data_IF_507759849532
#
_entry.id   IF_507759849532
#
_cell.length_a   1.000
_cell.length_b   1.000
_cell.length_c   1.000
_cell.angle_alpha   90.00
_cell.angle_beta   90.00
_cell.angle_gamma   90.00
#
_symmetry.space_group_name_H-M   'P 1'
#
loop_
_entity.id
_entity.type
_entity.pdbx_description
1 polymer ?
#
# COMPACT_ATOMS: atom_id res chain seq x y z
N UNK A 1 -24.21 15.06 3.45
CA UNK A 1 -23.68 15.90 2.99
C UNK A 1 -23.87 17.41 3.86
N UNK A 2 -25.13 17.85 3.95
CA UNK A 2 -25.51 18.64 4.46
C UNK A 2 -25.48 18.98 6.47
N UNK A 3 -25.73 17.39 6.64
CA UNK A 3 -25.96 17.15 7.82
C UNK A 3 -24.89 16.16 8.50
N UNK A 4 -23.84 15.83 7.96
CA UNK A 4 -22.78 15.59 8.42
C UNK A 4 -21.62 16.36 9.27
N UNK A 5 -21.17 15.86 10.47
CA UNK A 5 -20.51 16.47 10.84
C UNK A 5 -18.86 15.93 10.57
N UNK A 6 -18.73 15.09 9.63
CA UNK A 6 -17.42 14.13 9.24
C UNK A 6 -17.50 13.83 8.28
N UNK A 7 -16.82 13.79 7.03
CA UNK A 7 -16.96 13.67 5.88
C UNK A 7 -15.47 12.87 5.50
N UNK A 8 -15.67 11.43 5.26
CA UNK A 8 -14.32 10.32 4.74
C UNK A 8 -14.62 10.44 3.79
N UNK A 9 -13.31 10.60 3.05
CA UNK A 9 -13.03 10.22 1.52
C UNK A 9 -12.38 8.72 1.80
N UNK A 10 -12.93 8.03 0.99
CA UNK A 10 -12.94 6.39 0.69
C UNK A 10 -12.96 6.52 -1.15
N UNK A 11 -13.45 7.30 -1.57
CA UNK A 11 -13.52 6.85 -3.46
C UNK A 11 -11.80 6.93 -3.91
N UNK A 12 -11.47 6.68 -4.70
CA UNK A 12 -9.91 6.21 -5.50
C UNK A 12 -9.69 7.74 -5.39
N UNK A 13 -8.31 7.93 -5.39
CA UNK A 13 -7.70 8.56 -5.12
C UNK A 13 -7.78 10.32 -5.99
N UNK A 14 -7.58 9.72 -7.23
CA UNK A 14 -7.47 10.46 -8.89
C UNK A 14 -8.68 10.84 -8.79
N UNK A 15 -9.60 10.58 -8.04
CA UNK A 15 -11.09 11.15 -8.27
C UNK A 15 -11.41 12.26 -6.94
N UNK A 16 -10.79 11.99 -5.65
CA UNK A 16 -10.72 12.92 -5.02
C UNK A 16 -10.86 14.73 -5.42
N UNK A 17 -10.13 15.12 -5.83
CA UNK A 17 -9.93 16.52 -6.32
C UNK A 17 -11.53 17.05 -7.09
N UNK A 18 -11.87 16.21 -8.61
CA UNK A 18 -13.35 15.95 -8.86
C UNK A 18 -14.37 16.15 -8.07
N UNK A 19 -14.65 15.01 -6.62
CA UNK A 19 -15.56 15.04 -5.87
C UNK A 19 -15.64 16.09 -5.23
N UNK A 20 -14.30 16.33 -4.45
CA UNK A 20 -14.02 17.71 -3.61
C UNK A 20 -14.88 18.50 -4.16
N UNK A 21 -14.27 19.06 -5.30
CA UNK A 21 -14.80 20.70 -6.33
C UNK A 21 -16.25 20.64 -6.77
N UNK A 22 -16.97 19.20 -7.02
CA UNK A 22 -18.16 19.04 -7.52
C UNK A 22 -19.31 19.07 -6.20
N UNK A 23 -19.04 18.62 -5.55
CA UNK A 23 -19.53 17.87 -4.04
C UNK A 23 -19.53 18.48 -3.13
N UNK A 24 -18.38 18.67 -2.63
CA UNK A 24 -18.09 18.91 -1.12
C UNK A 24 -17.74 20.74 -0.95
N UNK A 25 -16.81 21.20 -1.40
CA UNK A 25 -16.29 22.35 -0.97
C UNK A 25 -17.35 23.54 -0.51
N UNK A 26 -18.51 23.51 -1.69
CA UNK A 26 -19.40 24.39 -1.69
C UNK A 26 -20.08 24.16 -0.63
N UNK A 27 -20.28 23.26 0.29
CA UNK A 27 -21.61 22.38 1.22
C UNK A 27 -20.72 22.40 2.62
N UNK A 28 -19.58 22.83 2.37
CA UNK A 28 -18.67 22.93 3.92
C UNK A 28 -18.71 24.05 4.58
N UNK A 29 -19.17 23.51 5.81
CA UNK A 29 -19.13 24.43 6.90
C UNK A 29 -18.00 24.33 8.05
N UNK A 30 -17.91 25.52 8.91
CA UNK A 30 -16.97 25.90 10.09
C UNK A 30 -17.28 24.61 11.40
N UNK A 31 -15.82 23.85 11.17
CA UNK A 31 -15.36 23.14 12.40
C UNK A 31 -16.32 21.45 12.24
N UNK A 32 -16.43 21.31 10.39
CA UNK A 32 -17.07 19.79 10.19
C UNK A 32 -15.51 19.36 9.71
N UNK A 33 -14.98 17.75 9.70
CA UNK A 33 -13.89 16.54 9.84
C UNK A 33 -14.17 16.24 8.26
N UNK A 34 -12.70 16.34 7.87
CA UNK A 34 -12.62 15.48 6.46
C UNK A 34 -11.52 14.61 7.12
N UNK A 35 -11.86 13.65 6.62
CA UNK A 35 -10.72 12.51 7.04
C UNK A 35 -10.59 11.66 5.43
N UNK A 36 -9.56 11.32 5.56
CA UNK A 36 -8.48 11.02 4.47
C UNK A 36 -7.76 9.28 4.44
N UNK A 37 -7.99 8.21 3.78
CA UNK A 37 -7.59 7.13 4.36
C UNK A 37 -6.23 6.84 3.77
N UNK A 38 -5.42 7.50 2.66
CA UNK A 38 -4.17 8.25 2.04
C UNK A 38 -4.11 9.86 2.37
N UNK A 39 -2.76 10.12 2.16
CA UNK A 39 -2.16 11.33 2.30
C UNK A 39 -1.88 12.15 1.03
N UNK A 40 -2.23 11.13 -0.13
CA UNK A 40 -2.09 11.77 -1.52
C UNK A 40 -2.94 12.77 -1.89
N UNK A 41 -3.86 12.96 -1.90
CA UNK A 41 -4.65 14.45 -2.45
C UNK A 41 -4.48 15.65 -2.00
N UNK A 42 -4.00 15.26 -0.34
CA UNK A 42 -3.70 16.73 0.26
C UNK A 42 -1.87 17.10 -0.06
N UNK A 43 -1.36 16.22 0.32
CA UNK A 43 0.41 16.12 -0.14
C UNK A 43 0.36 17.10 -1.36
N UNK A 44 -0.15 16.12 -2.71
CA UNK A 44 0.04 16.62 -3.72
C UNK A 44 -0.97 17.76 -4.39
N UNK A 45 -2.05 18.32 -3.16
CA UNK A 45 -2.48 19.67 -3.70
C UNK A 45 -3.48 19.05 -4.45
N UNK A 46 -4.31 18.23 -4.81
CA UNK A 46 -5.38 17.84 -5.38
C UNK A 46 -6.97 18.32 -4.93
N UNK A 47 -6.60 18.40 -3.22
CA UNK A 47 -7.69 18.72 -2.52
C UNK A 47 -6.87 19.80 -2.07
N UNK A 48 -7.66 20.89 -1.87
CA UNK A 48 -6.81 22.51 -0.57
C UNK A 48 -8.19 22.98 0.40
N UNK A 49 -8.79 21.93 1.07
CA UNK A 49 -9.44 22.13 1.77
C UNK A 49 -9.93 23.94 2.83
N UNK A 50 -10.37 24.62 2.93
CA UNK A 50 -11.05 25.86 3.61
C UNK A 50 -9.94 26.01 5.24
N UNK A 51 -9.78 26.60 5.55
CA UNK A 51 -8.83 26.42 6.98
C UNK A 51 -9.87 26.65 7.64
N UNK A 52 -11.29 26.45 7.91
CA UNK A 52 -12.19 26.55 8.84
C UNK A 52 -13.08 25.35 9.06
N UNK A 53 -12.41 24.19 8.42
CA UNK A 53 -12.65 22.15 8.65
C UNK A 53 -10.95 21.84 9.36
N UNK A 54 -11.50 20.81 10.07
CA UNK A 54 -10.06 19.91 10.33
C UNK A 54 -9.95 18.88 9.09
N UNK A 55 -8.81 18.74 9.11
CA UNK A 55 -7.91 17.53 8.11
C UNK A 55 -7.11 16.89 8.33
N UNK A 56 -7.84 15.67 8.22
CA UNK A 56 -7.12 14.32 9.29
C UNK A 56 -6.85 13.02 8.62
N UNK A 57 -5.97 12.69 8.52
CA UNK A 57 -5.59 11.55 7.93
C UNK A 57 -5.60 9.65 9.05
N UNK A 58 -6.05 9.17 8.70
CA UNK A 58 -6.40 7.65 9.04
C UNK A 58 -6.02 6.62 8.13
N UNK A 59 -5.01 6.26 7.91
CA UNK A 59 -5.08 4.99 6.63
C UNK A 59 -4.06 3.85 7.49
N UNK A 60 -5.24 3.14 7.14
CA UNK A 60 -5.12 1.94 7.45
C UNK A 60 -3.84 1.38 6.74
N UNK A 61 -2.76 0.37 7.27
CA UNK A 61 -1.58 0.09 6.83
C UNK A 61 -2.16 -1.57 6.08
N UNK A 62 -2.84 -1.31 4.89
CA UNK A 62 -3.48 -2.83 4.24
C UNK A 62 -4.43 -2.63 3.56
N UNK A 63 -4.92 -3.64 2.81
CA UNK A 63 -6.15 -3.27 1.93
C UNK A 63 -7.31 -3.51 2.90
N UNK A 64 -7.86 -3.28 2.41
CA UNK A 64 -9.79 -2.64 2.63
C UNK A 64 -10.39 -4.06 2.91
N UNK A 65 -10.13 -4.87 2.18
CA UNK A 65 -11.10 -6.40 2.32
C UNK A 65 -10.30 -6.89 3.47
N UNK A 66 -8.41 -7.19 3.45
CA UNK A 66 -8.10 -7.87 4.61
C UNK A 66 -8.56 -6.73 6.15
N UNK A 67 -8.60 -5.44 6.19
CA UNK A 67 -8.62 -4.35 7.10
C UNK A 67 -10.34 -5.29 7.70
N UNK A 68 -11.56 -5.30 6.58
CA UNK A 68 -13.21 -5.73 6.98
C UNK A 68 -12.96 -7.42 7.81
N UNK A 69 -11.83 -8.03 6.94
CA UNK A 69 -11.77 -9.78 7.58
C UNK A 69 -10.99 -9.78 8.90
N UNK A 70 -10.28 -9.12 9.18
CA UNK A 70 -9.60 -8.67 10.34
C UNK A 70 -10.49 -8.20 11.55
N UNK A 71 -11.37 -6.98 11.32
CA UNK A 71 -12.21 -6.76 12.00
C UNK A 71 -13.76 -7.21 12.63
N UNK A 72 -13.53 -8.28 11.58
CA UNK A 72 -14.98 -9.34 11.63
C UNK A 72 -14.23 -10.34 12.44
N UNK A 73 -13.18 -10.94 12.69
CA UNK A 73 -12.11 -11.60 13.54
C UNK A 73 -12.30 -10.74 14.75
N UNK A 74 -12.15 -9.75 15.46
CA UNK A 74 -12.17 -8.93 16.35
C UNK A 74 -10.74 -8.92 16.32
N UNK A 75 -9.96 -8.85 15.41
CA UNK A 75 -8.94 -8.05 15.18
C UNK A 75 -8.80 -6.61 14.57
N UNK A 76 -7.25 -6.60 14.46
CA UNK A 76 -7.17 -5.23 13.73
C UNK A 76 -5.57 -4.91 12.79
N UNK A 77 -5.71 -3.92 12.14
CA UNK A 77 -4.78 -3.92 11.11
C UNK A 77 -4.46 -2.13 11.79
N UNK A 78 -3.22 -2.05 11.69
CA UNK A 78 -2.13 -0.62 12.28
C UNK A 78 -2.84 0.56 11.54
N UNK A 79 -2.94 1.39 11.93
CA UNK A 79 -3.21 2.57 10.68
C UNK A 79 -2.13 4.10 11.88
N UNK A 80 -1.95 4.78 10.67
CA UNK A 80 -1.50 5.85 10.72
C UNK A 80 -2.45 7.27 11.06
N UNK A 81 -2.00 8.18 11.86
CA UNK A 81 -2.65 9.08 12.29
C UNK A 81 -2.10 10.58 12.00
N UNK A 82 -2.39 11.18 11.18
CA UNK A 82 -1.76 12.54 10.94
C UNK A 82 -2.91 13.93 10.56
N UNK A 83 -2.36 15.44 11.29
CA UNK A 83 -3.29 16.11 11.06
C UNK A 83 -2.70 17.46 10.77
N UNK A 84 -3.22 17.74 9.62
CA UNK A 84 -3.26 18.81 8.93
C UNK A 84 -3.36 20.25 8.74
N UNK A 85 -5.10 20.19 9.45
CA UNK A 85 -5.71 20.99 10.35
C UNK A 85 -6.51 20.69 11.52
N UNK A 86 -6.17 21.28 12.17
CA UNK A 86 -7.41 21.16 13.41
C UNK A 86 -8.16 22.84 14.21
N UNK A 87 -8.89 23.15 13.33
CA UNK A 87 -9.44 24.42 13.41
C UNK A 87 -10.57 24.16 14.55
N UNK A 88 -11.10 22.85 14.82
CA UNK A 88 -12.08 22.13 15.90
C UNK A 88 -11.25 22.24 17.29
N UNK A 89 -10.17 22.47 17.29
CA UNK A 89 -9.15 22.11 18.83
C UNK A 89 -9.22 20.52 18.71
N UNK A 90 -10.04 19.65 17.98
CA UNK A 90 -10.63 17.86 18.42
C UNK A 90 -9.93 17.50 17.18
N UNK A 91 -9.32 17.11 16.31
CA UNK A 91 -9.05 16.72 15.10
C UNK A 91 -8.08 15.38 15.75
N UNK A 92 -7.62 15.62 16.48
CA UNK A 92 -6.48 14.24 16.75
C UNK A 92 -7.69 13.33 17.43
N UNK A 93 -8.53 13.84 18.22
CA UNK A 93 -9.79 12.87 19.17
C UNK A 93 -10.42 12.19 17.94
N UNK A 94 -11.32 12.94 17.18
CA UNK A 94 -12.00 13.04 15.64
C UNK A 94 -10.53 11.59 14.93
N UNK A 95 -10.07 11.33 14.70
CA UNK A 95 -8.90 10.43 13.79
C UNK A 95 -9.28 9.51 15.09
N UNK A 96 -8.67 9.72 16.41
CA UNK A 96 -8.57 8.61 17.21
C UNK A 96 -9.73 7.89 17.05
N UNK A 97 -11.20 8.31 17.25
CA UNK A 97 -12.27 7.75 17.57
C UNK A 97 -12.78 6.86 16.18
N UNK A 98 -12.43 7.84 15.29
CA UNK A 98 -12.64 7.24 13.88
C UNK A 98 -11.63 5.69 13.93
N UNK A 99 -10.71 5.55 13.84
CA UNK A 99 -9.38 4.95 13.78
C UNK A 99 -9.87 3.19 14.95
N UNK A 100 -10.29 4.01 16.26
CA UNK A 100 -10.81 2.87 17.15
C UNK A 100 -12.22 1.96 16.43
N UNK A 101 -13.40 3.07 15.30
CA UNK A 101 -14.64 2.76 15.10
C UNK A 101 -14.48 1.30 13.50
N UNK A 102 -13.10 1.51 13.20
CA UNK A 102 -13.14 0.72 12.02
C UNK A 102 -12.22 -0.41 13.05
N UNK A 103 -11.70 -0.61 13.66
CA UNK A 103 -10.92 -1.78 14.60
C UNK A 103 -9.16 -1.54 14.77
N UNK A 104 -8.41 -0.24 14.26
CA UNK A 104 -7.29 -0.06 14.13
C UNK A 104 -6.73 -0.18 15.05
N UNK A 105 -7.27 0.36 16.08
CA UNK A 105 -6.73 0.77 17.51
C UNK A 105 -6.48 -0.79 18.14
N UNK A 106 -7.22 -1.93 17.98
CA UNK A 106 -6.81 -3.16 18.32
C UNK A 106 -5.69 -4.09 18.01
N UNK A 107 -4.87 -3.23 16.91
CA UNK A 107 -3.71 -2.97 16.62
C UNK A 107 -2.39 -1.79 16.94
N UNK A 108 -2.46 -0.82 16.18
CA UNK A 108 -2.04 0.20 17.03
C UNK A 108 -2.54 1.45 15.70
N UNK A 109 -2.02 2.02 16.50
CA UNK A 109 -2.05 3.91 15.82
C UNK A 109 -0.96 4.43 15.90
N UNK A 110 0.28 5.04 14.67
CA UNK A 110 1.06 5.83 14.58
C UNK A 110 0.79 6.94 14.19
N UNK A 111 1.59 8.25 14.80
CA UNK A 111 1.35 9.46 14.69
C UNK A 111 2.24 9.46 13.52
N UNK A 112 2.21 10.21 11.65
CA UNK A 112 2.73 10.75 11.22
C UNK A 112 2.60 12.25 10.50
N UNK A 113 3.17 12.26 9.47
CA UNK A 113 2.57 13.52 8.73
C UNK A 113 1.91 12.80 7.32
N UNK A 114 0.94 14.09 6.39
CA UNK A 114 -0.06 13.88 5.37
C UNK A 114 1.79 13.61 4.41
N UNK A 115 2.92 14.22 4.37
CA UNK A 115 4.00 13.90 3.66
C UNK A 115 4.49 13.03 3.80
N UNK A 116 4.75 12.26 5.31
CA UNK A 116 5.47 11.35 5.54
C UNK A 116 4.98 9.64 4.63
N UNK A 117 3.72 9.95 4.94
CA UNK A 117 2.48 8.76 5.10
C UNK A 117 2.24 8.90 3.25
N UNK A 118 2.13 9.98 2.40
CA UNK A 118 2.15 9.77 1.23
C UNK A 118 3.08 9.42 0.18
N UNK A 119 4.65 10.29 0.84
CA UNK A 119 5.68 9.37 0.41
C UNK A 119 6.07 7.91 0.58
N UNK A 120 5.94 7.82 1.82
CA UNK A 120 5.99 6.57 2.58
C UNK A 120 5.29 5.25 1.52
N UNK A 121 3.90 5.54 1.52
CA UNK A 121 3.06 5.05 1.16
C UNK A 121 3.35 4.31 -0.30
N UNK A 122 3.26 5.61 -1.42
CA UNK A 122 3.67 5.21 -3.04
C UNK A 122 5.07 4.51 -3.00
N UNK A 123 6.33 5.12 -2.62
CA UNK A 123 7.87 3.91 -2.69
C UNK A 123 7.36 3.02 -2.01
N UNK A 124 6.81 2.80 -1.27
CA UNK A 124 6.90 1.09 -0.44
C UNK A 124 6.07 0.51 -1.33
N UNK A 125 4.57 0.57 -1.61
CA UNK A 125 4.36 0.01 -3.31
C UNK A 125 4.68 -0.70 -3.99
N UNK A 126 4.92 0.73 -4.62
CA UNK A 126 5.97 0.84 -5.83
C UNK A 126 7.21 -0.67 -6.14
N UNK A 127 8.11 0.09 -4.94
CA UNK A 127 9.56 -0.69 -4.97
C UNK A 127 9.65 -1.67 -4.15
N UNK A 128 8.93 -1.78 -3.08
CA UNK A 128 8.96 -3.26 -2.19
C UNK A 128 7.73 -4.25 -2.27
N UNK A 129 6.34 -3.44 -1.75
CA UNK A 129 5.03 -4.45 -1.37
C UNK A 129 4.52 -4.69 -2.47
N UNK A 130 4.39 -4.25 -3.79
CA UNK A 130 3.98 -4.59 -4.64
C UNK A 130 4.58 -4.53 -6.25
N UNK A 131 5.41 -3.49 -6.48
CA UNK A 131 6.14 -3.61 -7.58
C UNK A 131 7.55 -4.23 -7.83
N UNK A 132 7.76 -3.90 -6.49
CA UNK A 132 9.35 -4.69 -6.37
C UNK A 132 9.38 -6.15 -6.47
N UNK A 133 8.25 -6.69 -5.18
CA UNK A 133 8.02 -7.60 -5.42
C UNK A 133 7.34 -8.69 -6.28
N UNK A 134 6.48 -8.34 -6.90
CA UNK A 134 5.99 -9.24 -7.71
C UNK A 134 6.59 -9.50 -8.79
N UNK A 135 7.62 -8.21 -9.41
CA UNK A 135 8.65 -8.44 -10.42
C UNK A 135 10.14 -9.68 -9.92
N UNK A 136 10.19 -9.41 -8.69
CA UNK A 136 11.07 -10.26 -8.26
C UNK A 136 10.69 -12.04 -8.24
N UNK A 137 9.44 -11.81 -7.66
CA UNK A 137 8.97 -13.48 -7.67
C UNK A 137 8.79 -14.03 -9.18
N UNK A 138 8.60 -13.12 -10.01
CA UNK A 138 8.45 -13.28 -11.23
C UNK A 138 9.19 -13.91 -11.95
N UNK A 139 10.35 -13.24 -12.01
CA UNK A 139 11.69 -13.07 -12.74
C UNK A 139 12.53 -14.34 -12.10
N UNK A 140 11.91 -14.83 -10.59
CA UNK A 140 12.58 -16.09 -10.29
C UNK A 140 11.68 -17.43 -10.95
N UNK A 141 10.26 -17.56 -10.60
CA UNK A 141 10.06 -18.31 -11.02
C UNK A 141 10.09 -18.65 -12.92
N UNK A 142 10.08 -17.62 -13.54
CA UNK A 142 10.43 -17.09 -15.10
C UNK A 142 12.17 -18.58 -15.12
N UNK A 143 12.63 -17.77 -14.06
CA UNK A 143 14.04 -18.47 -14.33
C UNK A 143 13.96 -20.10 -14.29
N UNK A 144 13.59 -20.17 -12.85
CA UNK A 144 13.40 -21.98 -13.01
C UNK A 144 12.61 -22.72 -14.18
N UNK A 145 11.40 -22.10 -14.43
CA UNK A 145 11.05 -22.32 -15.36
C UNK A 145 11.86 -22.78 -16.65
N UNK A 146 12.69 -21.91 -17.10
CA UNK A 146 13.58 -21.93 -17.89
C UNK A 146 15.07 -22.87 -18.27
N UNK A 147 15.05 -23.13 -16.88
CA UNK A 147 16.31 -24.06 -16.20
C UNK A 147 15.13 -25.45 -16.11
N UNK A 148 14.40 -25.79 -16.93
CA UNK A 148 13.57 -27.09 -16.57
C UNK A 148 12.99 -27.51 -15.73
N UNK A 149 12.83 -26.54 -14.32
CA UNK A 149 11.82 -27.04 -13.35
C UNK A 149 10.36 -27.22 -13.63
N UNK A 150 9.59 -27.77 -13.43
CA UNK A 150 8.44 -27.92 -13.73
C UNK A 150 7.75 -26.11 -13.23
N UNK A 151 6.95 -25.90 -13.72
CA UNK A 151 5.86 -24.80 -13.41
C UNK A 151 5.33 -24.79 -11.77
N UNK A 152 5.03 -25.77 -11.28
CA UNK A 152 4.71 -26.14 -10.17
C UNK A 152 5.52 -26.41 -9.25
N UNK A 153 6.74 -26.71 -9.22
CA UNK A 153 7.90 -26.58 -7.97
C UNK A 153 8.16 -25.14 -8.34
N UNK A 154 8.58 -24.26 -9.63
CA UNK A 154 8.98 -22.83 -9.54
C UNK A 154 8.09 -21.89 -8.48
N UNK A 155 6.55 -22.40 -8.94
CA UNK A 155 5.73 -21.80 -7.94
C UNK A 155 5.99 -22.16 -6.40
N UNK A 156 5.85 -23.18 -5.95
CA UNK A 156 6.03 -23.17 -4.61
C UNK A 156 7.50 -22.70 -3.64
N UNK A 157 8.38 -23.03 -4.38
CA UNK A 157 9.20 -22.08 -4.24
C UNK A 157 9.60 -20.78 -4.19
N UNK A 158 9.29 -19.87 -5.39
CA UNK A 158 8.94 -18.54 -5.41
C UNK A 158 8.04 -17.81 -5.19
N UNK A 159 6.73 -18.57 -4.49
CA UNK A 159 5.44 -17.57 -4.48
C UNK A 159 5.01 -18.12 -2.58
N UNK A 160 5.08 -20.02 -2.74
CA UNK A 160 3.87 -20.23 -1.92
C UNK A 160 3.92 -20.64 -0.71
N UNK A 161 5.73 -20.80 -0.55
CA UNK A 161 6.67 -20.33 0.94
C UNK A 161 6.39 -18.99 1.45
N UNK A 162 6.29 -17.86 0.64
CA UNK A 162 6.49 -16.46 0.62
C UNK A 162 6.28 -16.02 2.08
N UNK A 163 5.29 -16.20 2.12
CA UNK A 163 4.19 -15.65 3.88
C UNK A 163 4.55 -16.50 5.07
N UNK A 164 5.43 -17.46 5.16
CA UNK A 164 5.91 -18.21 6.05
C UNK A 164 7.49 -17.20 6.05
N UNK A 165 7.80 -16.75 5.53
CA UNK A 165 9.08 -16.24 5.19
C UNK A 165 8.79 -14.44 5.58
N UNK A 166 7.98 -13.83 5.29
CA UNK A 166 7.41 -12.52 5.31
C UNK A 166 6.66 -12.52 7.05
N UNK A 167 6.22 -13.88 7.63
CA UNK A 167 5.90 -14.50 8.71
C UNK A 167 6.57 -13.78 9.43
N UNK A 168 8.09 -14.70 9.46
CA UNK A 168 9.44 -14.36 10.27
C UNK A 168 9.68 -13.30 10.69
N UNK A 169 9.70 -12.38 9.08
CA UNK A 169 10.62 -11.45 9.00
C UNK A 169 10.11 -10.39 10.11
N UNK A 170 8.55 -10.13 9.85
CA UNK A 170 7.60 -9.66 10.95
C UNK A 170 7.56 -9.45 12.14
N UNK A 171 7.82 -11.21 12.60
CA UNK A 171 8.26 -11.19 14.53
C UNK A 171 9.57 -11.24 14.41
N UNK A 172 10.31 -11.39 13.84
CA UNK A 172 11.77 -11.46 14.73
C UNK A 172 12.77 -10.54 13.29
N UNK A 173 12.41 -9.94 13.08
CA UNK A 173 13.29 -8.81 11.88
C UNK A 173 14.21 -9.68 11.04
N UNK A 174 15.23 -8.68 10.39
CA UNK A 174 16.12 -9.76 9.20
C UNK A 174 16.93 -10.62 10.01
N UNK A 175 17.58 -10.51 11.01
CA UNK A 175 18.42 -11.41 11.95
C UNK A 175 17.90 -12.64 12.33
N UNK A 176 16.72 -12.16 13.23
CA UNK A 176 15.65 -13.24 13.67
C UNK A 176 15.61 -14.12 12.34
N UNK A 177 15.29 -13.66 11.75
CA UNK A 177 14.69 -14.66 10.28
C UNK A 177 16.28 -15.69 9.90
N UNK A 178 17.33 -15.22 9.74
CA UNK A 178 18.15 -15.83 9.74
C UNK A 178 18.41 -16.74 10.71
N UNK A 179 18.10 -16.82 11.69
CA UNK A 179 18.22 -17.76 13.26
C UNK A 179 17.40 -18.77 13.20
N UNK A 180 16.19 -19.01 12.50
CA UNK A 180 14.85 -19.78 12.22
C UNK A 180 15.34 -20.60 11.13
N UNK A 181 16.58 -19.96 10.07
CA UNK A 181 16.29 -21.13 8.66
C UNK A 181 17.58 -21.78 9.03
N UNK A 182 17.56 -22.57 7.58
CA UNK A 182 18.61 -23.90 7.47
C UNK A 182 20.12 -22.67 7.42
N UNK A 183 20.92 -23.83 7.61
CA UNK A 183 22.28 -22.79 7.26
C UNK A 183 22.31 -22.89 5.72
N UNK A 184 21.84 -23.95 5.59
CA UNK A 184 21.85 -23.79 3.74
C UNK A 184 21.42 -22.55 2.81
N UNK A 185 20.27 -22.15 3.31
CA UNK A 185 19.36 -21.36 3.17
C UNK A 185 20.19 -20.00 3.69
N UNK A 186 19.92 -19.84 4.62
CA UNK A 186 20.87 -18.79 5.18
C UNK A 186 22.19 -18.17 4.66
N UNK A 187 23.17 -18.99 4.34
CA UNK A 187 24.10 -18.59 3.82
C UNK A 187 23.94 -18.14 2.53
N UNK A 188 23.04 -19.28 1.37
CA UNK A 188 22.77 -18.86 -0.28
C UNK A 188 22.64 -17.56 0.28
N UNK A 189 21.18 -17.43 0.94
CA UNK A 189 20.53 -15.68 1.05
C UNK A 189 21.75 -14.38 1.35
N UNK A 190 22.45 -14.75 2.33
CA UNK A 190 23.33 -13.69 3.08
C UNK A 190 24.34 -13.42 2.17
N UNK A 191 24.51 -14.05 0.97
CA UNK A 191 25.78 -14.43 -0.20
C UNK A 191 25.49 -13.64 -1.51
N UNK A 192 24.06 -13.94 -2.03
CA UNK A 192 23.34 -13.82 -3.30
C UNK A 192 22.14 -12.66 -3.09
N UNK A 193 21.86 -12.83 -2.16
CA UNK A 193 20.72 -11.20 -1.93
C UNK A 193 21.43 -10.33 -2.52
N UNK A 194 22.91 -9.79 -1.61
CA UNK A 194 23.60 -8.28 -2.21
C UNK A 194 23.78 -8.74 -3.38
N UNK A 195 23.89 -9.82 -4.47
CA UNK A 195 24.49 -9.68 -6.07
C UNK A 195 23.06 -9.20 -6.63
N UNK A 196 21.65 -9.59 -6.02
CA UNK A 196 20.19 -9.35 -6.92
C UNK A 196 20.26 -7.77 -6.29
N UNK A 197 20.21 -7.24 -4.73
CA UNK A 197 19.96 -5.72 -4.76
C UNK A 197 21.03 -5.64 -4.25
N UNK A 198 21.78 -4.75 -5.71
CA UNK A 198 22.95 -4.39 -5.60
C UNK A 198 23.07 -2.82 -5.69
N UNK A 199 24.20 -2.00 -5.68
CA UNK A 199 24.24 -0.43 -5.64
C UNK A 199 23.30 0.07 -6.87
N UNK A 200 23.09 -0.55 -7.83
CA UNK A 200 22.45 -0.21 -9.43
C UNK A 200 21.29 -0.02 -8.75
N UNK A 201 20.15 -1.52 -8.10
CA UNK A 201 19.34 -1.33 -7.95
C UNK A 201 18.88 -0.52 -6.46
N UNK A 202 19.46 -0.09 -5.99
CA UNK A 202 19.69 1.23 -4.92
C UNK A 202 19.66 2.29 -5.26
N UNK A 203 20.38 2.83 -6.61
CA UNK A 203 20.38 4.09 -6.99
C UNK A 203 18.76 4.12 -7.65
N UNK A 204 18.68 3.07 -8.59
CA UNK A 204 17.03 3.33 -9.41
C UNK A 204 15.97 3.69 -8.11
N UNK A 205 15.89 2.32 -6.99
CA UNK A 205 15.24 3.59 -6.07
C UNK A 205 15.13 4.69 -5.32
N UNK A 206 16.58 5.00 -5.09
CA UNK A 206 16.27 6.59 -4.47
C UNK A 206 16.22 7.32 -6.44
N UNK A 207 16.38 7.10 -7.60
CA UNK A 207 15.49 7.76 -8.35
C UNK A 207 13.90 8.08 -8.10
N UNK A 208 13.58 6.85 -8.20
CA UNK A 208 12.24 6.66 -7.90
C UNK A 208 11.41 6.82 -7.07
N UNK A 209 12.25 7.36 -5.74
CA UNK A 209 11.98 8.55 -4.43
C UNK A 209 11.71 9.65 -5.13
N UNK A 210 12.89 10.37 -5.57
CA UNK A 210 13.18 11.50 -5.96
C UNK A 210 12.23 12.03 -6.93
N UNK A 211 11.69 11.11 -7.94
CA UNK A 211 10.67 11.14 -9.01
C UNK A 211 9.22 11.47 -8.24
N UNK A 212 8.87 10.82 -7.16
CA UNK A 212 7.47 10.86 -6.27
C UNK A 212 7.45 12.08 -5.50
N UNK A 213 8.78 12.10 -4.75
CA UNK A 213 9.02 13.07 -4.43
C UNK A 213 8.79 14.88 -4.18
N UNK A 214 9.13 14.94 -6.09
CA UNK A 214 9.05 15.68 -6.88
C UNK A 214 6.92 16.29 -7.40
N UNK A 215 6.34 15.40 -7.04
CA UNK A 215 5.15 14.93 -7.71
C UNK A 215 4.98 14.63 -9.28
N UNK A 216 6.21 14.28 -9.90
CA UNK A 216 6.33 13.38 -11.18
C UNK A 216 5.20 12.57 -11.40
N UNK A 217 5.71 11.23 -9.71
CA UNK A 217 4.54 10.61 -10.35
C UNK A 217 3.20 10.85 -10.17
N UNK A 218 2.03 11.87 -9.43
CA UNK A 218 1.08 12.37 -8.69
C UNK A 218 0.87 12.76 -10.49
N UNK A 219 1.51 13.50 -11.13
CA UNK A 219 0.90 13.61 -12.75
C UNK A 219 0.83 13.11 -13.52
N UNK A 220 2.11 12.10 -13.46
CA UNK A 220 1.59 10.49 -14.39
C UNK A 220 -0.03 9.94 -14.44
N UNK A 221 0.13 9.80 -13.06
CA UNK A 221 -1.25 9.11 -12.87
C UNK A 221 -2.35 10.27 -13.13
N UNK A 222 -2.19 11.24 -12.80
CA UNK A 222 -3.44 11.91 -13.27
C UNK A 222 -3.85 12.42 -15.13
N UNK A 223 -2.59 12.24 -15.74
CA UNK A 223 -2.45 12.22 -16.73
C UNK A 223 -3.36 10.97 -17.83
N UNK A 224 -2.84 9.90 -16.94
CA UNK A 224 -3.39 8.34 -17.28
C UNK A 224 -4.72 8.03 -16.81
N UNK A 225 -5.25 8.92 -15.82
CA UNK A 225 -6.40 9.01 -15.59
C UNK A 225 -6.87 9.82 -16.58
N UNK A 226 -6.69 11.45 -17.35
CA UNK A 226 -7.38 11.83 -18.22
C UNK A 226 -7.30 11.25 -19.69
N UNK A 227 -6.14 9.96 -19.46
CA UNK A 227 -7.01 9.39 -20.79
C UNK A 227 -7.45 7.98 -21.19
N UNK A 228 -8.16 8.25 -19.57
CA UNK A 228 -9.05 6.77 -19.61
C UNK A 228 -8.33 5.74 -19.24
N UNK A 229 -7.05 5.49 -18.36
CA UNK A 229 -6.23 4.53 -17.84
C UNK A 229 -6.03 3.47 -18.61
N UNK A 230 -5.83 3.56 -20.07
CA UNK A 230 -5.49 3.10 -21.23
C UNK A 230 -4.18 2.06 -20.56
N UNK A 231 -2.93 2.73 -20.61
CA UNK A 231 -1.56 2.21 -19.84
C UNK A 231 -2.11 0.77 -18.98
N UNK A 232 -2.91 1.26 -18.06
CA UNK A 232 -3.05 0.54 -16.85
C UNK A 232 -3.50 -0.89 -17.28
N UNK A 233 -4.81 -0.24 -17.83
CA UNK A 233 -5.49 -1.64 -18.50
C UNK A 233 -5.21 -2.59 -19.28
N UNK A 234 -3.88 -2.53 -20.67
CA UNK A 234 -3.60 -2.94 -21.16
C UNK A 234 -2.16 -4.05 -19.88
N UNK A 235 -1.86 -3.14 -19.19
CA UNK A 235 -0.81 -4.03 -18.15
C UNK A 235 -1.57 -5.15 -17.43
N UNK A 236 -3.11 -4.67 -16.82
CA UNK A 236 -3.37 -5.35 -16.52
C UNK A 236 -3.63 -6.77 -17.06
N UNK A 237 -4.00 -6.57 -18.43
CA UNK A 237 -4.69 -7.62 -19.42
C UNK A 237 -3.32 -8.23 -19.43
N UNK A 238 -2.05 -7.80 -19.76
CA UNK A 238 -0.46 -8.91 -19.84
C UNK A 238 -0.26 -9.71 -18.72
N UNK A 239 -0.67 -8.73 -17.52
CA UNK A 239 -0.78 -9.66 -16.11
C UNK A 239 -1.45 -10.94 -16.23
N UNK A 240 -2.78 -10.50 -16.53
CA UNK A 240 -4.26 -12.14 -16.29
C UNK A 240 -3.60 -13.28 -17.17
N UNK A 241 -2.62 -13.22 -18.34
CA UNK A 241 -1.91 -14.09 -19.02
C UNK A 241 -0.75 -15.33 -18.44
N UNK A 242 -0.27 -14.54 -17.42
CA UNK A 242 1.34 -15.10 -16.42
C UNK A 242 0.88 -16.44 -16.26
N UNK A 243 2.01 -17.31 -16.74
CA UNK A 243 1.88 -19.13 -16.16
C UNK A 243 1.67 -18.82 -14.66
N UNK A 244 2.16 -18.28 -14.31
CA UNK A 244 2.72 -18.52 -12.36
C UNK A 244 1.48 -18.09 -11.89
N UNK A 245 0.41 -17.09 -12.66
CA UNK A 245 -1.36 -16.93 -11.78
C UNK A 245 -2.05 -18.28 -12.48
N UNK A 246 -1.56 -18.74 -13.52
CA UNK A 246 -2.33 -19.81 -14.12
C UNK A 246 -2.19 -21.08 -13.10
N UNK A 247 -1.07 -21.59 -12.14
CA UNK A 247 -0.46 -22.22 -11.61
C UNK A 247 -1.20 -22.11 -9.91
N UNK A 248 -0.89 -20.56 -9.63
CA UNK A 248 -1.75 -20.52 -8.42
C UNK A 248 -3.38 -20.97 -8.67
N UNK A 249 -3.51 -20.99 -9.34
CA UNK A 249 -5.50 -21.39 -9.32
C UNK A 249 -5.44 -23.08 -9.06
N UNK A 250 -4.66 -23.36 -10.10
CA UNK A 250 -4.41 -25.19 -9.24
C UNK A 250 -4.25 -25.17 -8.50
N UNK A 251 -3.41 -24.40 -7.48
CA UNK A 251 -2.66 -24.55 -6.27
C UNK A 251 -4.19 -24.09 -5.00
N UNK A 252 -4.62 -23.35 -5.75
CA UNK A 252 -6.04 -22.65 -4.94
C UNK A 252 -6.99 -23.83 -4.53
N UNK A 253 -7.23 -24.58 -5.61
CA UNK A 253 -8.62 -25.65 -5.91
C UNK A 253 -8.09 -27.12 -4.84
N UNK A 254 -6.42 -27.28 -4.67
CA UNK A 254 -5.63 -28.24 -3.63
C UNK A 254 -6.19 -27.83 -2.33
N UNK A 255 -6.08 -26.21 -2.17
CA UNK A 255 -5.84 -26.27 -0.37
C UNK A 255 -7.87 -25.99 0.07
N UNK A 256 -8.30 -26.49 0.81
CA UNK A 256 -9.85 -25.95 1.52
C UNK A 256 -9.64 -24.74 2.02
N UNK A 257 -10.33 -23.55 1.83
CA UNK A 257 -10.57 -22.43 2.33
C UNK A 257 -10.24 -22.48 3.99
#
# INVERSE_FOLDING_TARGET
RRKADIICFLAPDHLHGEIFKKSIAKNLKPGQALIFAAGFSIHFKLINPPKFVDVILVAPAGPGRLMRECFLQNQGIPAFLAIEQNYSGKAKEIGLAYAKGIGCSKAFVMETTFKDEALGDIFGEQVVLCGGLSELIKAGFETLVYNGLSPENAYMECLYQLDLIVKLLKEKGISGMYEEISVLAGYGAAVTGKKIIDSKVKSKMQKIFTEIKSGKFAEELMNEYKSGMKKYQRIQRENQRLLIDRIAEKFKKLTPP
#
